data_IF_939023307649
#
_entry.id   IF_939023307649
#
_cell.length_a   1.000
_cell.length_b   1.000
_cell.length_c   1.000
_cell.angle_alpha   90.00
_cell.angle_beta   90.00
_cell.angle_gamma   90.00
#
_symmetry.space_group_name_H-M   'P 1'
#
loop_
_entity.id
_entity.type
_entity.pdbx_description
1 polymer ?
#
# COMPACT_ATOMS: atom_id res chain seq x y z
N UNK A 1 8.84 -2.75 69.89
CA UNK A 1 8.87 -2.61 68.23
C UNK A 1 7.47 -2.49 67.70
N UNK A 2 6.82 -0.94 67.60
CA UNK A 2 5.69 -1.09 66.46
C UNK A 2 6.21 -0.65 65.37
N UNK A 3 6.29 -1.68 64.55
CA UNK A 3 6.41 -1.43 63.23
C UNK A 3 5.22 -0.65 62.11
N UNK A 4 4.40 0.42 62.29
CA UNK A 4 3.72 0.80 61.37
C UNK A 4 3.93 1.68 60.28
N UNK A 5 3.51 0.78 59.10
CA UNK A 5 3.58 1.20 57.95
C UNK A 5 2.71 2.14 57.65
N UNK A 6 3.39 3.18 57.41
CA UNK A 6 2.29 4.84 56.69
C UNK A 6 2.34 4.47 55.49
N UNK A 7 0.94 4.60 55.10
CA UNK A 7 0.94 4.68 53.81
C UNK A 7 0.42 6.13 53.34
N UNK A 8 1.65 6.64 52.46
CA UNK A 8 1.26 7.89 51.85
C UNK A 8 0.06 7.73 50.92
N UNK A 9 -1.01 8.38 51.29
CA UNK A 9 -1.86 8.80 50.41
C UNK A 9 -1.79 9.29 48.92
N UNK A 10 -2.06 8.28 47.80
CA UNK A 10 -1.78 8.80 46.57
C UNK A 10 -2.03 10.01 46.23
N UNK A 11 -1.91 10.77 45.13
CA UNK A 11 -2.20 12.05 45.00
C UNK A 11 -3.56 11.67 44.24
N UNK A 12 -4.02 12.80 44.56
CA UNK A 12 -5.07 12.64 43.99
C UNK A 12 -5.45 13.05 42.29
N UNK A 13 -5.26 11.93 41.28
CA UNK A 13 -5.12 12.28 40.06
C UNK A 13 -6.48 13.39 39.57
N UNK A 14 -6.38 14.72 39.23
CA UNK A 14 -7.34 15.19 38.51
C UNK A 14 -7.72 14.71 37.43
N UNK A 15 -8.85 14.51 36.66
CA UNK A 15 -8.82 14.29 35.57
C UNK A 15 -8.41 15.09 34.73
N UNK A 16 -7.50 14.78 33.72
CA UNK A 16 -7.49 15.87 33.05
C UNK A 16 -8.44 15.51 31.88
N UNK A 17 -9.02 17.06 31.75
CA UNK A 17 -10.11 16.95 30.62
C UNK A 17 -9.05 16.74 28.70
N UNK A 18 -9.27 15.53 28.73
CA UNK A 18 -8.69 15.41 27.32
C UNK A 18 -9.94 15.60 26.51
N UNK A 19 -10.38 17.00 26.16
CA UNK A 19 -11.19 17.61 25.15
C UNK A 19 -10.40 17.34 24.07
N UNK A 20 -10.29 15.92 23.25
CA UNK A 20 -9.94 15.59 22.24
C UNK A 20 -10.65 16.69 21.42
N UNK A 21 -10.35 18.16 20.84
CA UNK A 21 -10.28 18.79 19.59
C UNK A 21 -10.65 18.19 18.42
N UNK A 22 -11.73 17.30 18.50
CA UNK A 22 -11.94 16.41 17.27
C UNK A 22 -12.06 17.17 15.76
N UNK A 23 -10.82 17.68 15.32
CA UNK A 23 -10.93 18.25 13.74
C UNK A 23 -11.28 16.87 13.49
N UNK A 24 -12.90 16.85 12.58
CA UNK A 24 -12.93 15.71 11.95
C UNK A 24 -11.69 15.69 10.56
N UNK A 25 -11.20 14.97 10.94
CA UNK A 25 -10.07 14.52 9.61
C UNK A 25 -11.44 14.61 8.19
N UNK A 26 -11.43 15.20 7.47
CA UNK A 26 -12.14 14.98 6.26
C UNK A 26 -11.48 13.64 5.35
N UNK A 27 -11.63 12.90 5.78
CA UNK A 27 -11.43 11.53 4.74
C UNK A 27 -11.66 12.03 3.56
N UNK A 28 -10.88 11.75 2.49
CA UNK A 28 -10.65 12.41 0.95
C UNK A 28 -10.76 11.00 0.45
N UNK A 29 -11.44 10.68 -0.73
CA UNK A 29 -11.45 9.42 -1.52
C UNK A 29 -9.82 10.02 -1.95
N UNK A 30 -9.23 8.48 -2.18
CA UNK A 30 -7.62 8.02 -2.46
C UNK A 30 -7.58 7.49 -3.79
N UNK A 31 -6.75 7.55 -4.51
CA UNK A 31 -6.16 7.37 -5.89
C UNK A 31 -4.53 6.27 -5.24
N UNK A 32 -5.11 4.91 -5.97
CA UNK A 32 -4.36 3.73 -5.59
C UNK A 32 -4.06 3.07 -6.79
N UNK A 33 -2.93 2.88 -6.90
CA UNK A 33 -2.12 1.95 -8.51
C UNK A 33 -1.45 0.54 -7.51
N UNK A 34 -2.24 -0.38 -8.20
CA UNK A 34 -1.69 -1.47 -7.72
C UNK A 34 -0.89 -1.95 -8.90
N UNK A 35 0.48 -2.46 -8.67
CA UNK A 35 1.48 -2.86 -9.80
C UNK A 35 1.45 -4.53 -9.38
N UNK A 36 0.92 -5.30 -10.73
CA UNK A 36 0.41 -6.86 -10.17
C UNK A 36 -0.79 -7.26 -9.45
N UNK A 37 -1.06 -8.46 -9.42
CA UNK A 37 -1.61 -8.49 -8.58
C UNK A 37 -1.70 -10.27 -8.04
N UNK A 38 -2.29 -10.66 -7.40
CA UNK A 38 -1.83 -11.82 -6.33
C UNK A 38 -3.13 -11.72 -5.03
N UNK A 39 -3.24 -12.92 -4.39
CA UNK A 39 -4.68 -13.40 -3.38
C UNK A 39 -4.76 -11.97 -2.23
N UNK A 40 -3.44 -11.58 -2.12
CA UNK A 40 -3.34 -10.16 -1.11
C UNK A 40 -4.38 -9.10 -2.13
N UNK A 41 -3.97 -9.32 -2.89
CA UNK A 41 -4.76 -7.67 -3.89
C UNK A 41 -6.45 -7.91 -3.64
N UNK A 42 -7.04 -8.88 -3.80
CA UNK A 42 -8.25 -9.06 -3.49
C UNK A 42 -8.51 -9.02 -1.78
N UNK A 43 -7.50 -9.49 -0.79
CA UNK A 43 -7.77 -9.31 0.40
C UNK A 43 -7.53 -8.21 0.84
N UNK A 44 -6.68 -7.30 0.16
CA UNK A 44 -6.68 -5.71 -0.10
C UNK A 44 -8.07 -4.81 -0.07
N UNK A 45 -8.44 -5.33 -1.19
CA UNK A 45 -10.10 -4.27 -1.37
C UNK A 45 -11.02 -5.03 -0.68
N UNK A 46 -10.59 -6.28 -0.26
CA UNK A 46 -12.13 -6.16 0.78
C UNK A 46 -12.25 -5.97 2.29
N UNK A 47 -10.76 -6.03 2.69
CA UNK A 47 -10.48 -5.22 3.99
C UNK A 47 -10.58 -3.53 3.81
N UNK A 48 -9.76 -3.66 3.01
CA UNK A 48 -10.37 -1.62 3.11
C UNK A 48 -11.34 -1.21 2.74
N UNK A 49 -12.61 -2.26 1.94
CA UNK A 49 -13.59 -1.37 2.13
C UNK A 49 -14.61 -0.45 3.07
N UNK A 50 -14.62 -1.43 4.40
CA UNK A 50 -15.09 -0.51 5.45
C UNK A 50 -14.37 0.47 5.53
N UNK A 51 -13.08 1.20 5.20
CA UNK A 51 -12.22 2.09 5.68
C UNK A 51 -11.86 3.46 4.63
N UNK A 52 -12.32 2.62 3.31
CA UNK A 52 -12.02 3.54 1.92
C UNK A 52 -13.65 4.64 1.82
N UNK A 53 -13.54 5.80 1.36
CA UNK A 53 -14.33 6.74 1.29
C UNK A 53 -14.94 6.40 -0.41
N UNK A 54 -16.60 6.25 -0.24
CA UNK A 54 -16.55 6.68 -1.55
C UNK A 54 -16.04 7.31 -2.70
N UNK A 55 -16.30 6.82 -3.92
CA UNK A 55 -15.24 7.52 -5.06
C UNK A 55 -13.41 7.13 -4.85
N UNK A 56 -13.35 6.51 -4.27
CA UNK A 56 -11.60 5.73 -4.08
C UNK A 56 -11.84 5.12 -5.61
N UNK A 57 -10.36 5.57 -6.61
CA UNK A 57 -9.89 4.53 -7.34
C UNK A 57 -8.79 3.97 -7.37
N UNK A 58 -8.86 2.44 -7.89
CA UNK A 58 -8.29 1.79 -7.52
C UNK A 58 -8.12 1.44 -9.23
N UNK A 59 -6.77 1.74 -9.65
CA UNK A 59 -6.02 1.49 -11.19
C UNK A 59 -5.37 -0.04 -10.75
N UNK A 60 -5.19 -1.15 -11.65
CA UNK A 60 -4.88 -2.21 -11.45
C UNK A 60 -4.44 -2.65 -12.87
N UNK A 61 -2.54 -2.63 -12.85
CA UNK A 61 -1.38 -2.96 -14.45
C UNK A 61 -1.44 -3.99 -13.59
N UNK A 62 -1.64 -5.52 -15.01
CA UNK A 62 -1.46 -5.83 -14.57
C UNK A 62 -1.07 -7.11 -16.71
N UNK A 63 0.12 -7.47 -16.10
CA UNK A 63 0.60 -8.36 -17.65
C UNK A 63 -0.24 -9.47 -18.09
N UNK A 64 -1.40 -9.13 -19.16
CA UNK A 64 -1.69 -10.38 -19.98
C UNK A 64 -2.70 -11.41 -18.80
N UNK A 65 -3.70 -10.17 -18.42
CA UNK A 65 -4.29 -10.91 -17.13
C UNK A 65 -5.27 -12.25 -18.13
N UNK A 66 -5.45 -13.39 -16.60
CA UNK A 66 -6.25 -14.47 -17.79
C UNK A 66 -7.59 -14.33 -17.52
N UNK A 67 -8.86 -14.91 -17.98
CA UNK A 67 -10.43 -14.42 -17.68
C UNK A 67 -10.33 -14.92 -16.17
N UNK A 68 -9.80 -15.35 -15.21
CA UNK A 68 -9.78 -15.51 -13.82
C UNK A 68 -9.95 -14.45 -13.51
N UNK A 69 -8.56 -14.03 -13.57
CA UNK A 69 -8.44 -12.87 -12.81
C UNK A 69 -9.24 -11.53 -13.62
N UNK A 70 -9.71 -11.34 -15.04
CA UNK A 70 -10.92 -10.39 -15.20
C UNK A 70 -12.14 -10.84 -14.57
N UNK A 71 -12.11 -12.04 -14.63
CA UNK A 71 -14.03 -12.05 -13.85
C UNK A 71 -13.93 -11.78 -12.35
N UNK A 72 -12.71 -12.09 -11.21
CA UNK A 72 -12.67 -11.96 -10.16
C UNK A 72 -12.56 -10.12 -10.36
N UNK A 73 -12.19 -9.48 -10.81
CA UNK A 73 -11.90 -7.87 -11.06
C UNK A 73 -13.31 -7.41 -11.01
N UNK A 74 -14.01 -7.56 -12.26
CA UNK A 74 -15.54 -7.33 -12.56
C UNK A 74 -16.61 -7.62 -11.54
N UNK A 75 -16.17 -8.93 -10.57
CA UNK A 75 -17.37 -9.38 -9.37
C UNK A 75 -17.03 -8.14 -8.15
N UNK A 76 -15.54 -8.15 -8.00
CA UNK A 76 -15.55 -7.25 -6.99
C UNK A 76 -15.68 -5.49 -7.38
N UNK A 77 -15.69 -5.51 -8.57
CA UNK A 77 -16.61 -3.73 -9.22
C UNK A 77 -18.06 -3.89 -9.06
N UNK A 78 -18.85 -4.91 -9.14
CA UNK A 78 -20.42 -4.58 -8.51
C UNK A 78 -20.48 -5.41 -7.09
N UNK A 79 -19.62 -5.80 -6.43
CA UNK A 79 -19.73 -6.24 -4.68
C UNK A 79 -19.52 -5.07 -3.98
N UNK A 80 -18.44 -3.84 -4.23
CA UNK A 80 -17.86 -3.31 -3.67
C UNK A 80 -18.08 -1.84 -4.70
N UNK A 81 -19.26 -0.75 -4.04
CA UNK A 81 -19.55 0.39 -4.64
C UNK A 81 -18.76 1.67 -4.02
N UNK A 82 -17.90 1.32 -2.86
CA UNK A 82 -16.48 2.31 -2.54
C UNK A 82 -15.81 2.51 -3.30
N UNK A 83 -15.37 1.36 -4.36
CA UNK A 83 -14.12 1.46 -5.13
C UNK A 83 -14.56 1.91 -6.41
N UNK A 84 -13.54 2.43 -7.72
CA UNK A 84 -13.60 2.17 -8.89
C UNK A 84 -12.68 1.87 -9.30
N UNK A 85 -12.25 0.48 -10.06
CA UNK A 85 -11.57 -0.42 -10.13
C UNK A 85 -11.45 -0.75 -11.64
N UNK A 86 -10.18 -0.50 -12.14
CA UNK A 86 -9.90 -0.43 -13.38
C UNK A 86 -9.06 -1.30 -13.41
N UNK A 87 -8.59 -2.43 -14.26
CA UNK A 87 -8.04 -3.50 -14.66
C UNK A 87 -6.85 -3.24 -15.80
N UNK A 88 -6.03 -2.22 -16.34
CA UNK A 88 -5.30 -2.29 -17.75
C UNK A 88 -4.43 -3.22 -17.79
N UNK A 89 -4.66 -3.95 -19.01
CA UNK A 89 -3.41 -4.71 -19.51
C UNK A 89 -1.80 -4.07 -19.84
N UNK A 90 -1.22 -4.01 -18.95
CA UNK A 90 0.05 -3.16 -19.15
C UNK A 90 0.86 -4.17 -18.15
N UNK A 91 2.03 -3.98 -18.96
CA UNK A 91 3.81 -4.52 -18.10
C UNK A 91 3.91 -3.78 -17.04
N UNK A 92 4.04 -4.02 -15.92
CA UNK A 92 4.28 -2.49 -14.75
C UNK A 92 6.44 -3.05 -14.73
N UNK A 93 6.62 -3.82 -14.79
CA UNK A 93 8.05 -4.25 -15.14
C UNK A 93 8.80 -3.46 -16.67
N UNK A 94 7.94 -2.36 -17.16
CA UNK A 94 8.25 -1.41 -18.36
C UNK A 94 8.47 0.32 -17.89
N UNK A 95 9.71 -0.05 -17.91
CA UNK A 95 9.99 1.83 -17.93
C UNK A 95 8.59 3.02 -18.44
N UNK A 96 8.33 2.66 -19.52
CA UNK A 96 7.62 3.24 -20.47
C UNK A 96 6.55 3.39 -20.13
N UNK A 97 5.92 1.52 -19.47
CA UNK A 97 4.68 1.51 -19.11
C UNK A 97 4.14 2.29 -17.39
N UNK A 98 5.10 2.61 -17.05
CA UNK A 98 4.86 3.42 -15.41
C UNK A 98 5.14 4.73 -15.51
N UNK A 99 5.88 5.10 -16.73
CA UNK A 99 5.99 6.47 -16.94
C UNK A 99 4.22 7.15 -17.82
N UNK A 100 4.02 6.20 -18.35
CA UNK A 100 2.42 6.36 -18.99
C UNK A 100 1.92 6.97 -18.21
N UNK A 101 1.29 5.84 -16.99
CA UNK A 101 0.29 6.20 -15.90
C UNK A 101 0.57 7.25 -14.73
N UNK A 102 2.07 7.87 -15.46
CA UNK A 102 1.92 8.59 -13.98
C UNK A 102 2.18 8.36 -12.28
N UNK A 103 2.73 7.44 -12.01
CA UNK A 103 2.54 6.89 -10.77
C UNK A 103 2.44 7.30 -9.66
N UNK A 104 2.94 8.46 -9.93
CA UNK A 104 3.38 9.78 -8.32
C UNK A 104 2.43 10.57 -8.64
N UNK A 105 1.02 10.61 -9.37
CA UNK A 105 -0.43 11.25 -8.97
C UNK A 105 -1.11 10.43 -8.42
N UNK A 106 -0.85 9.14 -7.78
CA UNK A 106 -1.47 8.56 -7.01
C UNK A 106 -0.72 8.54 -5.50
N UNK A 107 -1.87 8.57 -4.61
CA UNK A 107 -1.97 8.49 -3.00
C UNK A 107 -1.04 7.14 -2.52
N UNK A 108 -0.98 6.51 -2.96
CA UNK A 108 -0.53 4.59 -2.54
C UNK A 108 -0.28 4.39 -4.11
N UNK A 109 1.19 3.50 -4.12
CA UNK A 109 1.28 2.37 -4.81
C UNK A 109 1.52 1.14 -4.13
N UNK A 110 0.71 0.26 -3.97
CA UNK A 110 1.32 -0.99 -3.55
C UNK A 110 1.83 -1.98 -4.99
N UNK A 111 2.93 -2.74 -4.51
CA UNK A 111 3.08 -3.71 -5.66
C UNK A 111 2.76 -4.92 -5.18
N UNK A 112 2.83 -6.15 -6.30
CA UNK A 112 2.20 -7.17 -5.80
C UNK A 112 3.20 -7.99 -6.93
N UNK A 113 3.27 -9.20 -7.05
CA UNK A 113 3.55 -9.99 -8.05
C UNK A 113 2.85 -10.10 -8.90
N UNK A 114 3.55 -10.01 -10.31
CA UNK A 114 3.13 -10.43 -11.58
C UNK A 114 3.15 -11.99 -11.93
N UNK A 115 3.24 -12.89 -10.50
CA UNK A 115 3.72 -14.00 -10.85
C UNK A 115 2.88 -14.82 -9.30
N UNK A 116 1.55 -15.66 -10.07
CA UNK A 116 1.31 -16.32 -9.02
C UNK A 116 1.00 -17.65 -8.55
N UNK A 117 2.95 -18.16 -9.02
CA UNK A 117 3.38 -19.30 -8.50
C UNK A 117 3.96 -18.65 -6.84
N UNK A 118 3.66 -18.74 -6.19
CA UNK A 118 4.12 -18.83 -4.22
C UNK A 118 5.07 -19.67 -4.24
N UNK A 119 5.40 -20.52 -5.22
CA UNK A 119 7.22 -21.16 -4.77
C UNK A 119 8.08 -21.04 -5.66
N UNK A 120 7.92 -19.58 -6.03
CA UNK A 120 9.45 -18.88 -6.45
C UNK A 120 9.60 -17.54 -5.87
N UNK A 121 9.85 -17.16 -5.16
CA UNK A 121 9.91 -16.28 -4.16
C UNK A 121 10.74 -15.37 -4.37
N UNK A 122 12.22 -15.67 -4.81
CA UNK A 122 13.27 -15.51 -5.49
C UNK A 122 12.60 -14.22 -6.81
N UNK A 123 11.67 -14.77 -7.36
CA UNK A 123 11.04 -14.00 -8.33
C UNK A 123 10.13 -13.34 -8.33
N UNK A 124 9.35 -13.50 -6.97
CA UNK A 124 8.36 -12.27 -6.75
C UNK A 124 8.99 -10.99 -6.25
N UNK A 125 10.55 -11.43 -5.61
CA UNK A 125 11.26 -10.23 -5.12
C UNK A 125 11.88 -9.72 -5.78
N UNK A 126 12.37 -10.51 -6.82
CA UNK A 126 12.62 -9.74 -8.21
C UNK A 126 12.09 -8.78 -8.87
N UNK A 127 10.90 -9.53 -9.46
CA UNK A 127 10.14 -8.03 -9.97
C UNK A 127 9.47 -6.82 -9.26
N UNK A 128 9.22 -7.49 -8.03
CA UNK A 128 9.72 -6.59 -7.04
C UNK A 128 10.59 -5.72 -6.75
N UNK A 129 11.34 -5.73 -7.01
CA UNK A 129 12.77 -5.13 -6.99
C UNK A 129 12.97 -4.13 -8.36
N UNK A 130 12.52 -4.73 -9.32
CA UNK A 130 13.03 -4.16 -10.50
C UNK A 130 12.03 -2.88 -10.84
N UNK A 131 10.50 -3.24 -10.10
CA UNK A 131 9.69 -2.09 -10.05
C UNK A 131 9.89 -0.88 -9.36
N UNK A 132 10.75 -1.45 -8.03
CA UNK A 132 11.17 -0.11 -6.77
C UNK A 132 12.19 0.70 -8.09
N UNK A 133 13.23 0.26 -8.65
CA UNK A 133 13.87 0.58 -9.26
C UNK A 133 13.59 1.59 -10.29
N UNK A 134 12.42 1.32 -11.02
CA UNK A 134 12.05 1.73 -12.17
C UNK A 134 11.35 3.14 -11.57
N UNK A 135 10.16 2.94 -10.47
CA UNK A 135 9.98 3.94 -9.74
C UNK A 135 10.83 4.96 -9.31
N UNK A 136 11.98 4.61 -8.55
CA UNK A 136 12.98 5.40 -8.26
C UNK A 136 13.59 6.45 -9.53
N UNK A 137 13.58 5.73 -10.43
CA UNK A 137 14.14 6.34 -11.81
C UNK A 137 13.07 7.77 -12.34
N UNK A 138 11.82 7.27 -12.27
CA UNK A 138 10.97 8.13 -12.62
C UNK A 138 10.63 9.36 -11.79
N UNK A 139 10.96 8.96 -10.18
CA UNK A 139 11.00 10.01 -9.58
C UNK A 139 12.04 11.43 -9.45
N UNK A 140 13.20 10.66 -9.82
CA UNK A 140 14.45 11.37 -9.99
C UNK A 140 14.66 12.52 -11.08
N UNK A 141 14.11 11.51 -12.69
CA UNK A 141 13.97 12.22 -13.54
C UNK A 141 12.35 13.56 -13.69
N UNK A 142 11.86 13.42 -12.88
CA UNK A 142 10.65 14.05 -12.63
C UNK A 142 11.39 15.44 -11.59
N UNK A 143 11.93 14.86 -10.74
CA UNK A 143 12.41 16.31 -9.77
C UNK A 143 11.48 16.76 -9.05
N UNK A 144 10.05 16.35 -8.90
CA UNK A 144 8.96 16.68 -7.78
C UNK A 144 9.26 15.96 -6.69
N UNK A 145 8.75 16.65 -5.89
CA UNK A 145 8.45 16.16 -4.15
C UNK A 145 7.06 15.21 -3.99
N UNK A 146 7.80 14.42 -3.82
CA UNK A 146 6.55 13.00 -4.15
C UNK A 146 6.42 13.07 -2.43
N UNK A 147 5.06 12.61 -2.99
CA UNK A 147 4.22 12.74 -1.45
C UNK A 147 3.25 10.89 -1.36
N UNK A 148 3.81 10.21 -2.52
CA UNK A 148 3.02 9.12 -2.68
C UNK A 148 3.38 7.98 -1.77
N UNK A 149 2.52 7.14 -1.10
CA UNK A 149 3.31 6.06 -0.11
C UNK A 149 3.43 4.75 -1.04
N UNK A 150 4.55 4.09 -0.69
CA UNK A 150 4.70 2.86 -1.42
C UNK A 150 4.64 1.98 -0.28
N UNK A 151 3.91 0.63 -1.06
CA UNK A 151 3.95 -0.16 0.26
C UNK A 151 4.07 -1.98 -0.91
N UNK A 152 4.74 -2.22 -0.41
CA UNK A 152 5.10 -3.74 -1.34
C UNK A 152 5.12 -4.63 -0.39
N UNK A 153 5.50 -6.28 -0.23
CA UNK A 153 5.91 -7.43 0.25
C UNK A 153 6.99 -7.75 -0.58
N UNK A 154 7.94 -8.32 0.80
CA UNK A 154 9.30 -9.55 0.48
C UNK A 154 9.29 -10.66 0.88
N UNK A 155 9.12 -11.65 0.66
CA UNK A 155 9.38 -12.87 0.82
C UNK A 155 10.33 -13.42 1.29
N UNK A 156 11.64 -13.17 0.49
CA UNK A 156 12.92 -13.25 1.33
C UNK A 156 13.51 -12.49 2.54
N UNK A 157 13.51 -12.46 3.45
CA UNK A 157 14.29 -11.67 4.41
C UNK A 157 15.85 -11.40 3.74
N UNK A 158 16.54 -12.09 2.83
CA UNK A 158 17.70 -11.58 2.60
C UNK A 158 17.53 -10.64 1.65
N UNK A 159 16.39 -10.63 0.73
CA UNK A 159 16.08 -9.16 -0.02
C UNK A 159 15.47 -8.13 0.66
N UNK A 160 15.05 -7.92 1.59
CA UNK A 160 15.11 -7.13 2.52
C UNK A 160 15.91 -5.86 3.01
N UNK A 161 17.33 -6.50 2.94
CA UNK A 161 18.29 -5.47 3.44
C UNK A 161 18.55 -4.86 1.59
N UNK A 162 18.67 -5.22 0.65
CA UNK A 162 19.08 -4.66 -0.53
C UNK A 162 17.51 -3.47 -0.75
N UNK A 163 16.44 -3.99 -0.08
CA UNK A 163 15.52 -2.97 -0.08
C UNK A 163 15.91 -1.09 0.61
N UNK A 164 16.57 -1.12 1.82
CA UNK A 164 16.83 -0.64 2.49
C UNK A 164 18.02 0.14 2.51
N UNK A 165 19.02 -0.61 1.30
CA UNK A 165 19.81 0.00 0.71
C UNK A 165 19.72 1.24 -0.57
N UNK A 166 18.42 0.70 -0.92
CA UNK A 166 17.49 1.44 -2.47
C UNK A 166 16.84 2.76 -1.52
N UNK A 167 17.91 3.53 -0.80
CA UNK A 167 17.66 4.58 -0.48
C UNK A 167 15.85 5.53 -1.19
N UNK A 168 15.11 4.79 -0.45
CA UNK A 168 13.77 5.29 -0.49
C UNK A 168 13.00 5.88 0.54
N UNK A 169 12.75 7.11 1.07
CA UNK A 169 12.72 7.66 2.08
C UNK A 169 11.03 7.16 2.71
N UNK A 170 10.31 6.17 2.25
CA UNK A 170 9.09 5.85 2.34
C UNK A 170 8.85 4.95 1.79
N UNK A 171 9.24 3.75 2.62
CA UNK A 171 8.74 2.44 2.47
C UNK A 171 8.10 2.14 3.81
N UNK A 172 6.74 1.81 3.80
CA UNK A 172 6.31 0.58 4.87
C UNK A 172 6.43 -0.86 4.31
N UNK A 173 6.89 -1.39 5.06
CA UNK A 173 7.32 -2.92 4.95
C UNK A 173 6.26 -3.81 5.43
#
# INVERSE_FOLDING_TARGET
DDSTINFKSSPILTPVDLTLSGKKLEQKSKNILILGWHNVGEVFIRESNDYLIKGTKVDVLFYNPNEELISKVDEMKNMYENFEITLTNSNPLKLENLQSINPFEYDNIIILSQNTDELNADKIDSDTLIILLLLRNIKQESGIEVTTNIITQILNSENQEIITQIDVDDFII
#
